data_IF_837011022722
#
_entry.id   IF_837011022722
#
_cell.length_a   1.000
_cell.length_b   1.000
_cell.length_c   1.000
_cell.angle_alpha   90.00
_cell.angle_beta   90.00
_cell.angle_gamma   90.00
#
_symmetry.space_group_name_H-M   'P 1'
#
loop_
_entity.id
_entity.type
_entity.pdbx_description
1 polymer ?
#
# COMPACT_ATOMS: atom_id res chain seq x y z
N UNK A 1 -4.06 12.75 0.96
CA UNK A 1 -5.35 13.32 0.41
C UNK A 1 -5.97 11.32 0.32
N UNK A 2 -6.29 10.75 1.35
CA UNK A 2 -6.62 9.01 1.36
C UNK A 2 -7.45 8.71 2.27
N UNK A 3 -7.52 9.57 3.52
CA UNK A 3 -9.08 9.52 4.36
C UNK A 3 -10.13 9.63 3.92
N UNK A 4 -10.91 9.81 2.63
CA UNK A 4 -11.89 10.14 2.03
C UNK A 4 -12.42 8.89 1.53
N UNK A 5 -11.66 7.73 0.93
CA UNK A 5 -11.60 6.68 -0.04
C UNK A 5 -11.67 5.27 0.50
N UNK A 6 -11.51 5.49 1.82
CA UNK A 6 -11.83 4.00 2.97
C UNK A 6 -13.09 4.16 3.69
N UNK A 7 -13.64 5.33 3.36
CA UNK A 7 -15.55 5.03 3.95
C UNK A 7 -16.54 4.62 2.43
N UNK A 8 -16.33 3.95 1.25
CA UNK A 8 -16.44 3.88 0.93
C UNK A 8 -16.93 2.01 0.94
N UNK A 9 -16.64 1.66 1.36
CA UNK A 9 -16.80 -0.04 1.81
C UNK A 9 -15.93 -0.57 -0.11
N UNK A 10 -14.84 0.10 -0.42
CA UNK A 10 -14.33 -0.12 -1.53
C UNK A 10 -12.78 -0.88 -1.22
N UNK A 11 -12.34 -1.76 -2.01
CA UNK A 11 -11.19 -2.91 -1.64
C UNK A 11 -10.06 -1.47 -1.93
N UNK A 12 -9.59 -1.16 -1.05
CA UNK A 12 -8.21 -0.25 -1.42
C UNK A 12 -6.96 -0.95 -0.75
N UNK A 13 -5.60 -1.43 -1.81
CA UNK A 13 -4.97 -1.91 -1.77
C UNK A 13 -3.52 -0.62 -1.52
N UNK A 14 -2.48 -0.46 -0.83
CA UNK A 14 -1.54 0.15 -1.14
C UNK A 14 -0.20 -0.66 -1.36
N UNK A 15 0.62 0.37 -2.66
CA UNK A 15 1.50 -0.54 -3.33
C UNK A 15 3.08 0.48 -2.39
N UNK A 16 3.50 -0.32 -2.09
CA UNK A 16 5.50 0.68 -1.60
C UNK A 16 5.81 -0.11 -2.68
N UNK A 17 6.97 0.81 -3.92
CA UNK A 17 8.00 -0.08 -4.75
C UNK A 17 8.65 0.77 -4.72
N UNK A 18 9.97 -0.30 -5.69
CA UNK A 18 11.25 0.33 -5.57
C UNK A 18 12.19 0.83 -4.74
N UNK A 19 11.58 1.08 -3.79
CA UNK A 19 12.72 1.48 -2.44
C UNK A 19 12.06 0.51 -1.26
N UNK A 20 13.16 0.40 -0.41
CA UNK A 20 12.60 0.36 1.14
C UNK A 20 11.68 1.52 1.54
N UNK A 21 10.77 1.59 2.65
CA UNK A 21 9.94 2.37 3.10
C UNK A 21 10.94 3.37 3.95
N UNK A 22 11.61 4.54 4.02
CA UNK A 22 11.86 5.39 5.18
C UNK A 22 11.09 5.42 6.61
N UNK A 23 11.70 4.25 7.42
CA UNK A 23 10.63 4.53 8.76
C UNK A 23 10.98 5.70 9.09
N UNK A 24 10.58 6.84 9.03
CA UNK A 24 10.64 8.36 9.88
C UNK A 24 9.08 8.03 10.76
N UNK A 25 9.29 8.73 11.94
CA UNK A 25 8.12 8.36 12.95
C UNK A 25 6.81 9.00 12.11
N UNK A 26 6.75 9.86 11.14
CA UNK A 26 5.36 10.41 10.69
C UNK A 26 4.75 8.88 9.63
N UNK A 27 5.80 8.16 8.51
CA UNK A 27 5.58 7.14 7.71
C UNK A 27 4.92 6.00 8.77
N UNK A 28 5.56 5.76 10.09
CA UNK A 28 5.05 4.65 10.57
C UNK A 28 3.64 4.82 11.28
N UNK A 29 3.25 6.25 11.58
CA UNK A 29 2.02 6.69 11.88
C UNK A 29 0.84 6.91 10.99
N UNK A 30 1.47 6.72 9.57
CA UNK A 30 0.91 6.40 8.31
C UNK A 30 0.49 5.45 7.93
N UNK A 31 1.59 4.64 8.61
CA UNK A 31 1.54 3.05 8.17
C UNK A 31 0.63 2.32 9.37
N UNK A 32 0.69 2.49 10.44
CA UNK A 32 -0.48 1.81 11.06
C UNK A 32 -1.86 2.43 11.05
N UNK A 33 -1.95 3.51 10.56
CA UNK A 33 -3.34 4.28 10.43
C UNK A 33 -4.21 3.10 9.01
N UNK A 34 -3.28 3.05 7.90
CA UNK A 34 -3.48 1.77 6.98
C UNK A 34 -3.92 0.77 7.61
N UNK A 35 -2.87 0.39 8.29
CA UNK A 35 -3.28 -1.22 8.94
C UNK A 35 -4.57 -1.31 10.24
N UNK A 36 -4.97 0.21 10.74
CA UNK A 36 -6.27 0.27 11.66
C UNK A 36 -7.56 0.61 10.86
N UNK A 37 -7.30 0.44 9.23
CA UNK A 37 -8.60 0.71 8.35
C UNK A 37 -8.02 -0.74 7.48
N UNK A 38 -7.56 -1.70 7.94
CA UNK A 38 -7.73 -2.91 7.22
C UNK A 38 -7.65 -2.93 5.69
N UNK A 39 -6.30 -2.03 5.46
CA UNK A 39 -6.08 -1.71 3.95
C UNK A 39 -4.90 -2.69 4.12
N UNK A 40 -4.46 -3.25 2.70
CA UNK A 40 -3.69 -4.52 2.65
C UNK A 40 -1.95 -3.32 2.15
N UNK A 41 -1.11 -3.61 2.49
CA UNK A 41 0.30 -2.88 1.87
C UNK A 41 0.46 -4.02 0.96
N UNK A 42 1.56 -3.88 -0.02
CA UNK A 42 2.25 -4.46 -0.92
C UNK A 42 3.38 -3.48 -0.97
N UNK A 43 4.27 -4.81 -1.32
CA UNK A 43 6.01 -4.63 -1.73
C UNK A 43 6.43 -5.25 -2.37
N UNK A 44 7.50 -4.76 -3.39
CA UNK A 44 8.29 -5.04 -4.41
C UNK A 44 10.02 -5.45 -3.48
N UNK A 45 10.04 -4.56 -2.34
CA UNK A 45 10.91 -4.79 -1.41
C UNK A 45 10.81 -6.07 -0.25
N UNK A 46 11.61 -6.98 -0.06
CA UNK A 46 11.75 -7.74 0.98
C UNK A 46 12.03 -7.03 2.21
N UNK A 47 12.74 -5.80 2.74
CA UNK A 47 13.29 -5.05 3.57
C UNK A 47 11.82 -4.51 4.44
N UNK A 48 10.41 -4.55 4.14
CA UNK A 48 9.80 -3.77 4.36
C UNK A 48 9.17 -4.84 4.98
N UNK A 49 9.40 -4.99 6.20
CA UNK A 49 8.67 -6.43 7.25
C UNK A 49 7.43 -6.67 7.65
N UNK A 50 6.80 -5.10 7.88
CA UNK A 50 4.98 -4.72 7.59
C UNK A 50 4.33 -4.99 7.06
N UNK A 51 4.64 -4.85 5.22
CA UNK A 51 3.83 -5.13 4.02
C UNK A 51 4.36 -6.31 3.67
N UNK A 52 2.99 -6.84 2.52
CA UNK A 52 3.17 -8.12 2.33
C UNK A 52 3.93 -7.95 0.89
N UNK A 53 5.25 -9.08 0.72
CA UNK A 53 5.46 -9.11 -0.51
C UNK A 53 5.15 -9.62 -1.94
N UNK A 54 4.93 -8.95 -2.58
CA UNK A 54 4.83 -9.42 -4.05
C UNK A 54 5.71 -9.21 -5.07
N UNK A 55 5.91 -10.41 -6.09
CA UNK A 55 6.67 -10.06 -7.40
C UNK A 55 6.23 -8.63 -7.77
N UNK A 56 6.76 -7.94 -8.56
CA UNK A 56 6.56 -7.14 -9.76
C UNK A 56 5.28 -7.39 -10.62
N UNK A 57 5.83 -8.47 -11.07
CA UNK A 57 4.89 -9.25 -12.09
C UNK A 57 3.12 -9.96 -11.62
N UNK A 58 3.43 -10.10 -10.15
CA UNK A 58 2.37 -10.48 -9.71
C UNK A 58 1.48 -8.67 -9.86
N UNK A 59 2.30 -7.87 -9.03
CA UNK A 59 1.67 -6.45 -8.72
C UNK A 59 0.82 -5.59 -10.51
N UNK A 60 1.91 -5.84 -11.32
CA UNK A 60 1.65 -5.48 -12.70
C UNK A 60 0.45 -6.54 -13.44
N UNK A 61 -0.01 -8.18 -12.33
CA UNK A 61 -1.10 -8.25 -12.72
C UNK A 61 -2.27 -8.04 -12.41
N UNK A 62 -2.06 -7.52 -10.92
CA UNK A 62 -3.40 -6.87 -10.09
C UNK A 62 -3.96 -5.14 -10.28
N UNK A 63 -2.44 -4.92 -10.96
CA UNK A 63 -2.81 -3.28 -11.46
C UNK A 63 -4.41 -2.39 -12.24
N UNK A 64 -4.13 -3.59 -13.18
CA UNK A 64 -5.47 -3.39 -14.42
C UNK A 64 -6.65 -3.87 -13.23
N UNK A 65 -7.21 -4.25 -12.44
CA UNK A 65 -8.14 -5.03 -12.16
C UNK A 65 -8.72 -3.96 -10.90
N UNK A 66 -7.85 -2.51 -10.57
CA UNK A 66 -8.21 -1.70 -9.84
C UNK A 66 -8.95 -0.64 -10.61
N UNK A 67 -9.96 -0.34 -10.22
CA UNK A 67 -10.68 0.94 -11.03
C UNK A 67 -10.18 2.30 -11.32
N UNK A 68 -9.36 2.60 -9.67
CA UNK A 68 -8.96 3.82 -9.85
C UNK A 68 -7.36 4.00 -8.98
N UNK A 69 -6.27 4.04 -9.87
CA UNK A 69 -4.61 4.47 -9.41
C UNK A 69 -4.09 5.69 -8.96
N UNK A 70 -3.73 5.74 -8.00
CA UNK A 70 -3.33 7.18 -7.33
C UNK A 70 -1.81 7.23 -7.39
N UNK A 71 -0.76 7.30 -7.97
CA UNK A 71 0.62 7.62 -7.85
C UNK A 71 0.64 8.51 -6.66
N UNK A 72 2.03 8.63 -5.92
CA UNK A 72 2.30 9.43 -4.86
C UNK A 72 4.12 9.18 -4.97
#
# INVERSE_FOLDING_TARGET
>A
MSLGLTLLDDVVDVYVLGRKLETTGEHALHLQTVKDMDMKIYTDCKENGDAEFLSTEEIARRLPEYDHVLPY
#
